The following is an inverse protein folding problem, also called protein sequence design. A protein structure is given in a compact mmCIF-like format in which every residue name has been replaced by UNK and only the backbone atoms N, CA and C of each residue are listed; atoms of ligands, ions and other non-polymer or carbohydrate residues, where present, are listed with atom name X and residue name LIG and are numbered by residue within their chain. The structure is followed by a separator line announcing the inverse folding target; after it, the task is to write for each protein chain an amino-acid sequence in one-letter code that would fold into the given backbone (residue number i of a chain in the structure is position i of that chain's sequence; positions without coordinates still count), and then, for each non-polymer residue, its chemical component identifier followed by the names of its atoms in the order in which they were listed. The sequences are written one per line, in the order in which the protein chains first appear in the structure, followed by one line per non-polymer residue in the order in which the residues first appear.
data_IF_234444765520
#
_entry.id   IF_234444765520
#
_cell.length_a   1.000
_cell.length_b   1.000
_cell.length_c   1.000
_cell.angle_alpha   90.00
_cell.angle_beta   90.00
_cell.angle_gamma   90.00
#
_symmetry.space_group_name_H-M   'P 1'
#
loop_
_entity.id
_entity.type
_entity.pdbx_description
1 polymer ?
#
# COMPACT_ATOMS: atom_id res chain seq x y z
N UNK A 1 -85.29 -3.80 -68.85
CA UNK A 1 -85.54 -4.90 -67.93
C UNK A 1 -84.19 -5.37 -67.33
N UNK A 2 -84.12 -4.60 -65.99
CA UNK A 2 -84.45 -5.16 -64.77
C UNK A 2 -83.28 -6.15 -64.04
N UNK A 3 -83.25 -6.04 -62.70
CA UNK A 3 -83.03 -6.77 -61.54
C UNK A 3 -81.50 -6.19 -61.23
N UNK A 4 -80.90 -6.01 -60.64
CA UNK A 4 -81.53 -5.91 -59.33
C UNK A 4 -79.95 -6.46 -58.32
N UNK A 5 -79.76 -6.16 -57.09
CA UNK A 5 -79.28 -7.06 -55.93
C UNK A 5 -77.55 -7.86 -56.32
N UNK A 6 -76.88 -7.53 -55.11
CA UNK A 6 -76.29 -7.35 -53.75
C UNK A 6 -75.41 -6.99 -53.43
N UNK A 7 -74.97 -5.62 -52.54
CA UNK A 7 -74.14 -5.77 -51.68
C UNK A 7 -72.62 -6.56 -50.56
N UNK A 8 -72.17 -6.22 -50.05
CA UNK A 8 -71.51 -6.46 -48.94
C UNK A 8 -70.14 -5.78 -48.95
N UNK A 9 -69.89 -4.60 -47.69
CA UNK A 9 -68.86 -4.11 -47.69
C UNK A 9 -67.70 -5.60 -46.87
N UNK A 10 -66.28 -4.89 -46.83
CA UNK A 10 -65.83 -5.08 -45.77
C UNK A 10 -65.31 -4.33 -45.17
N UNK A 11 -65.62 -3.01 -43.94
CA UNK A 11 -64.63 -2.28 -43.16
C UNK A 11 -63.64 -3.52 -42.30
N UNK A 12 -62.34 -3.32 -42.28
CA UNK A 12 -61.52 -3.43 -41.10
C UNK A 12 -60.24 -4.36 -41.56
N UNK A 13 -58.84 -3.34 -41.71
CA UNK A 13 -57.72 -3.54 -41.96
C UNK A 13 -56.86 -2.33 -41.69
N UNK A 14 -56.99 -2.03 -40.12
CA UNK A 14 -56.60 -0.70 -40.23
C UNK A 14 -55.58 -0.64 -38.86
N UNK A 15 -56.03 -1.30 -37.62
CA UNK A 15 -55.37 -1.84 -36.34
C UNK A 15 -54.32 -2.42 -36.18
N UNK A 16 -53.50 -3.15 -37.33
CA UNK A 16 -52.56 -3.85 -37.10
C UNK A 16 -50.86 -3.24 -37.23
N UNK A 17 -51.17 -2.51 -37.69
CA UNK A 17 -49.48 -1.36 -37.88
C UNK A 17 -48.72 -0.65 -36.70
N UNK A 18 -49.97 -0.01 -36.07
CA UNK A 18 -49.43 0.49 -34.91
C UNK A 18 -49.06 -0.36 -33.39
N UNK A 19 -49.26 -1.22 -32.90
CA UNK A 19 -48.73 -1.77 -31.86
C UNK A 19 -47.30 -2.42 -32.00
N UNK A 20 -46.65 -2.45 -33.08
CA UNK A 20 -45.26 -2.89 -33.13
C UNK A 20 -44.03 -2.05 -33.04
N UNK A 21 -44.51 -0.94 -33.74
CA UNK A 21 -44.26 0.64 -33.24
C UNK A 21 -43.50 0.70 -32.27
N UNK A 22 -45.05 0.68 -30.96
CA UNK A 22 -44.93 0.95 -29.68
C UNK A 22 -43.80 0.04 -29.09
N UNK A 23 -43.82 -1.19 -29.43
CA UNK A 23 -43.24 -2.40 -28.69
C UNK A 23 -41.63 -2.38 -29.22
N UNK A 24 -41.26 -1.87 -30.65
CA UNK A 24 -40.00 -1.84 -30.54
C UNK A 24 -39.35 0.05 -29.84
N UNK A 25 -39.79 0.76 -29.83
CA UNK A 25 -39.77 1.68 -29.06
C UNK A 25 -39.62 1.58 -27.39
N UNK A 26 -39.98 0.59 -27.06
CA UNK A 26 -40.09 0.52 -25.73
C UNK A 26 -38.55 -0.15 -25.21
N UNK A 27 -38.55 -1.05 -26.18
CA UNK A 27 -37.52 -1.88 -26.20
C UNK A 27 -35.94 -0.86 -26.26
N UNK A 28 -35.92 0.01 -27.38
CA UNK A 28 -35.16 1.02 -27.00
C UNK A 28 -34.82 1.74 -26.16
N UNK A 29 -36.21 2.11 -25.49
CA UNK A 29 -36.08 2.59 -24.65
C UNK A 29 -35.48 1.90 -23.23
N UNK A 30 -35.67 0.94 -23.23
CA UNK A 30 -34.98 -0.19 -22.02
C UNK A 30 -33.52 -0.63 -22.23
N UNK A 31 -33.55 -0.04 -23.51
CA UNK A 31 -31.88 -0.37 -23.96
C UNK A 31 -30.93 0.46 -23.40
N UNK A 32 -31.43 1.79 -23.57
CA UNK A 32 -31.11 3.00 -23.28
C UNK A 32 -30.94 2.94 -21.76
N UNK A 33 -31.95 2.51 -20.87
CA UNK A 33 -31.55 2.66 -19.59
C UNK A 33 -31.19 1.80 -19.31
N UNK A 34 -30.51 0.70 -19.54
CA UNK A 34 -29.39 -0.98 -19.30
C UNK A 34 -28.07 0.23 -19.69
N UNK A 35 -27.81 0.62 -20.78
CA UNK A 35 -26.37 1.40 -21.15
C UNK A 35 -25.95 2.52 -20.63
N UNK A 36 -27.38 3.21 -20.23
CA UNK A 36 -27.31 4.50 -19.23
C UNK A 36 -26.79 3.99 -17.85
N UNK A 37 -27.36 3.07 -17.43
CA UNK A 37 -27.50 2.72 -16.13
C UNK A 37 -26.29 1.94 -15.47
N UNK A 38 -25.79 1.40 -16.98
CA UNK A 38 -24.35 0.60 -16.88
C UNK A 38 -23.35 1.68 -16.67
N UNK A 39 -23.04 2.87 -17.72
CA UNK A 39 -22.18 3.68 -17.50
C UNK A 39 -22.01 4.24 -16.62
N UNK A 40 -23.30 4.73 -15.51
CA UNK A 40 -23.71 5.31 -14.06
C UNK A 40 -23.21 4.61 -13.18
N UNK A 41 -23.43 3.29 -13.41
CA UNK A 41 -22.68 2.69 -12.18
C UNK A 41 -21.11 2.03 -12.41
N UNK A 42 -20.61 2.25 -13.67
CA UNK A 42 -19.06 2.00 -14.23
C UNK A 42 -18.77 3.24 -14.03
N UNK A 43 -19.00 4.44 -13.92
CA UNK A 43 -18.22 5.68 -13.22
C UNK A 43 -18.45 6.02 -11.92
N UNK A 44 -19.48 5.76 -11.47
CA UNK A 44 -19.86 5.60 -10.26
C UNK A 44 -18.66 4.44 -9.37
N UNK A 45 -18.33 3.14 -9.88
CA UNK A 45 -17.21 2.44 -9.40
C UNK A 45 -15.91 2.67 -9.58
N UNK A 46 -15.89 3.63 -10.84
CA UNK A 46 -14.49 3.85 -10.95
C UNK A 46 -14.04 5.31 -10.27
N UNK A 47 -14.96 6.15 -10.55
CA UNK A 47 -14.78 7.23 -9.32
C UNK A 47 -14.85 6.68 -8.19
N UNK A 48 -13.76 6.25 -7.64
CA UNK A 48 -13.49 6.44 -6.19
C UNK A 48 -12.58 6.96 -5.64
N UNK A 49 -13.62 8.52 -5.83
CA UNK A 49 -13.25 10.25 -5.28
C UNK A 49 -11.31 9.97 -4.59
N UNK A 50 -10.76 10.38 -5.12
CA UNK A 50 -9.63 10.74 -4.69
C UNK A 50 -9.76 11.91 -3.92
N UNK A 51 -11.01 11.70 -2.91
CA UNK A 51 -11.06 12.87 -1.85
C UNK A 51 -9.71 13.28 -1.54
N UNK A 52 -8.61 14.48 -1.66
CA UNK A 52 -8.13 15.23 -0.83
C UNK A 52 -8.66 15.23 0.39
N UNK A 53 -9.01 14.36 1.64
CA UNK A 53 -9.47 14.69 2.42
C UNK A 53 -8.59 15.28 3.36
N UNK A 54 -8.57 16.57 3.39
CA UNK A 54 -7.49 17.59 4.46
C UNK A 54 -7.79 16.92 6.04
N UNK A 55 -6.44 16.34 6.32
CA UNK A 55 -6.42 15.84 7.40
C UNK A 55 -6.92 16.49 8.59
N UNK A 56 -7.96 16.48 8.84
CA UNK A 56 -8.46 17.65 10.52
C UNK A 56 -8.42 15.87 11.39
N UNK A 57 -7.58 16.84 12.59
CA UNK A 57 -7.20 16.15 13.77
C UNK A 57 -8.05 14.74 13.76
N UNK A 58 -7.29 13.56 13.34
CA UNK A 58 -8.41 12.60 13.31
C UNK A 58 -7.49 11.67 14.94
N UNK A 59 -8.64 11.49 15.86
CA UNK A 59 -8.22 10.80 17.23
C UNK A 59 -7.43 9.72 17.08
N UNK A 60 -8.07 8.70 16.33
CA UNK A 60 -8.85 7.45 16.21
C UNK A 60 -6.84 7.04 15.40
N UNK A 61 -6.42 7.86 14.70
CA UNK A 61 -4.88 7.54 14.29
C UNK A 61 -3.90 7.73 15.17
N UNK A 62 -4.32 8.18 16.58
CA UNK A 62 -3.09 8.72 17.03
C UNK A 62 -2.83 7.11 18.23
N UNK A 63 -3.82 6.38 18.30
CA UNK A 63 -3.78 4.94 19.01
C UNK A 63 -3.10 3.98 18.19
N UNK A 64 -2.85 4.01 17.19
CA UNK A 64 -2.24 3.23 16.61
C UNK A 64 -0.92 3.67 15.77
N UNK A 65 -0.21 4.61 15.47
CA UNK A 65 0.59 5.45 15.09
C UNK A 65 1.11 6.40 15.99
N UNK A 66 2.43 6.48 15.66
CA UNK A 66 3.46 7.23 16.89
C UNK A 66 3.12 8.84 16.24
N UNK A 67 3.92 9.71 17.11
CA UNK A 67 4.07 10.70 16.70
C UNK A 67 5.05 11.12 15.26
N UNK A 68 6.35 10.10 15.36
CA UNK A 68 7.41 9.98 14.40
C UNK A 68 6.75 9.63 13.29
N UNK A 69 5.84 8.60 13.28
CA UNK A 69 5.26 7.93 12.34
C UNK A 69 4.49 9.15 11.61
N UNK A 70 3.60 9.80 12.34
CA UNK A 70 2.90 10.40 11.74
C UNK A 70 2.94 11.90 10.81
N UNK A 71 4.26 12.26 11.74
CA UNK A 71 5.04 13.54 11.23
C UNK A 71 5.77 12.96 9.76
N UNK A 72 6.46 12.27 10.18
CA UNK A 72 7.31 11.41 8.30
C UNK A 72 6.10 10.93 7.47
N UNK A 73 5.04 10.69 7.97
CA UNK A 73 3.72 10.30 6.68
C UNK A 73 3.48 11.50 6.18
N UNK A 74 3.02 12.68 7.20
CA UNK A 74 2.37 13.87 6.55
C UNK A 74 4.01 14.33 5.19
N UNK A 75 5.10 14.15 5.40
CA UNK A 75 6.42 14.55 4.54
C UNK A 75 6.20 13.89 3.53
N UNK A 76 6.11 12.81 3.30
CA UNK A 76 6.28 11.54 2.78
C UNK A 76 5.08 11.92 1.31
N UNK A 77 3.65 12.60 2.22
CA UNK A 77 2.08 12.46 1.52
C UNK A 77 2.48 14.10 0.55
N UNK A 78 3.35 14.52 1.16
CA UNK A 78 3.00 16.03 0.99
C UNK A 78 3.86 16.03 -0.84
N UNK A 79 4.70 15.09 -1.19
CA UNK A 79 5.74 15.20 -1.74
C UNK A 79 5.82 13.81 -3.16
N UNK A 80 4.72 12.48 -2.60
CA UNK A 80 4.67 10.95 -3.27
C UNK A 80 4.39 11.47 -4.43
N UNK A 81 3.85 11.72 -5.24
CA UNK A 81 2.82 12.28 -6.34
C UNK A 81 4.06 13.16 -6.99
N UNK A 82 4.99 13.78 -6.95
CA UNK A 82 5.72 14.35 -7.61
C UNK A 82 7.52 14.30 -7.77
N UNK A 83 7.49 12.82 -7.55
CA UNK A 83 8.67 12.31 -7.39
C UNK A 83 9.27 12.07 -8.74
N UNK A 84 10.71 11.92 -8.64
CA UNK A 84 11.43 12.12 -10.20
C UNK A 84 12.19 11.63 -9.94
N UNK A 85 12.48 10.73 -8.92
CA UNK A 85 13.74 9.77 -9.05
C UNK A 85 15.13 10.25 -7.73
N UNK A 86 14.75 11.48 -7.61
CA UNK A 86 16.13 11.70 -6.45
C UNK A 86 16.40 11.57 -5.57
N UNK A 87 17.62 11.62 -4.90
CA UNK A 87 18.53 10.76 -3.80
C UNK A 87 17.52 11.45 -2.52
N UNK A 88 17.17 12.72 -2.37
CA UNK A 88 16.36 13.39 -1.58
C UNK A 88 15.09 12.64 -1.40
N UNK A 89 14.46 12.08 -2.12
CA UNK A 89 13.51 11.22 -2.32
C UNK A 89 13.50 9.79 -1.88
N UNK A 90 15.00 8.92 -2.12
CA UNK A 90 14.72 7.99 -1.34
C UNK A 90 15.64 8.01 -0.13
N UNK A 91 15.99 8.88 0.40
CA UNK A 91 16.12 9.01 1.70
C UNK A 91 14.68 9.15 2.54
N UNK A 92 13.69 10.09 2.19
CA UNK A 92 12.12 9.97 2.54
C UNK A 92 11.89 9.13 2.80
N UNK A 93 11.81 8.09 1.63
CA UNK A 93 11.36 6.98 1.25
C UNK A 93 11.93 5.85 2.81
N UNK A 94 13.31 5.78 2.39
CA UNK A 94 14.03 4.91 3.28
C UNK A 94 13.11 5.18 4.49
N UNK A 95 13.50 6.40 5.02
CA UNK A 95 12.77 7.32 6.83
C UNK A 95 11.52 6.69 6.47
N UNK A 96 10.46 6.72 5.97
CA UNK A 96 9.14 6.62 6.27
C UNK A 96 9.11 4.97 5.99
N UNK A 97 10.04 4.50 5.43
CA UNK A 97 9.32 2.87 5.56
C UNK A 97 10.27 2.18 6.66
N UNK A 98 11.10 2.83 7.36
CA UNK A 98 11.78 2.11 8.27
C UNK A 98 10.87 2.47 9.57
N UNK A 99 9.95 3.89 9.88
CA UNK A 99 9.59 4.12 11.10
C UNK A 99 8.13 3.44 10.75
N UNK A 100 7.29 3.04 9.59
CA UNK A 100 6.51 2.01 9.56
C UNK A 100 6.96 0.37 9.42
N UNK A 101 7.84 -0.22 9.51
CA UNK A 101 8.55 -1.34 9.39
C UNK A 101 8.63 -1.70 10.98
N UNK A 102 10.04 -1.16 11.50
CA UNK A 102 10.54 -1.31 12.68
C UNK A 102 9.86 -0.71 13.61
N UNK A 103 9.00 0.03 13.82
CA UNK A 103 7.50 0.19 14.63
C UNK A 103 6.84 -0.25 14.51
N UNK A 104 6.73 -1.07 16.11
CA UNK A 104 5.89 -2.19 16.61
C UNK A 104 4.69 -1.45 16.94
N UNK A 105 4.74 -0.43 17.95
CA UNK A 105 3.53 0.45 18.76
C UNK A 105 2.41 0.22 17.73
N UNK A 106 1.24 0.12 18.26
CA UNK A 106 -0.25 -0.19 17.17
C UNK A 106 -0.23 -1.43 16.57
N UNK A 107 0.59 -2.21 16.49
CA UNK A 107 0.52 -3.33 15.87
C UNK A 107 -0.51 -4.29 16.45
N UNK A 108 -1.34 -4.94 15.74
CA UNK A 108 -1.98 -5.74 16.72
C UNK A 108 -1.69 -7.25 16.69
N UNK A 109 -0.93 -7.98 15.07
CA UNK A 109 -0.39 -9.41 14.68
C UNK A 109 0.46 -8.77 14.20
N UNK A 110 1.49 -10.39 13.99
CA UNK A 110 2.83 -10.18 13.21
C UNK A 110 2.86 -10.06 12.10
N UNK A 111 1.82 -9.89 11.26
CA UNK A 111 1.76 -9.92 9.82
C UNK A 111 0.77 -8.65 9.61
N UNK A 112 0.65 -7.47 10.56
CA UNK A 112 -0.28 -5.93 10.93
C UNK A 112 1.07 -4.93 11.10
N UNK A 113 2.41 -5.44 10.04
CA UNK A 113 3.24 -4.38 9.85
C UNK A 113 3.21 -3.26 8.48
N UNK A 114 3.57 -2.24 9.16
CA UNK A 114 3.71 -1.49 7.45
C UNK A 114 4.79 -1.48 6.59
N UNK A 115 4.78 -0.28 6.33
CA UNK A 115 6.14 -0.10 4.78
C UNK A 115 5.77 -0.94 3.26
N UNK A 116 4.61 -1.66 3.55
CA UNK A 116 3.94 -2.42 2.36
C UNK A 116 3.78 -1.73 1.30
N UNK A 117 3.05 -0.49 1.10
CA UNK A 117 3.45 0.18 0.15
C UNK A 117 4.26 0.76 -0.64
N UNK A 118 5.62 0.19 -0.65
CA UNK A 118 7.14 0.27 -1.40
C UNK A 118 7.45 -0.97 -1.51
N UNK A 119 6.80 -2.06 -1.47
CA UNK A 119 6.95 -3.18 -1.90
C UNK A 119 6.14 -3.61 -2.91
N UNK A 120 6.53 -4.05 -4.25
CA UNK A 120 5.93 -4.34 -5.61
C UNK A 120 5.14 -5.45 -5.25
N UNK A 121 4.28 -5.64 -5.80
CA UNK A 121 2.58 -6.45 -5.37
C UNK A 121 3.29 -7.63 -5.94
N UNK A 122 3.63 -7.71 -6.40
CA UNK A 122 4.12 -9.65 -6.73
C UNK A 122 5.31 -10.29 -5.84
N UNK A 123 5.40 -8.96 -5.12
CA UNK A 123 6.81 -9.47 -4.15
C UNK A 123 5.99 -9.45 -2.67
N UNK A 124 5.24 -8.42 -2.83
CA UNK A 124 3.89 -7.97 -1.25
C UNK A 124 4.01 -9.72 -0.32
N UNK A 125 3.10 -10.66 -0.58
CA UNK A 125 2.88 -11.85 0.25
C UNK A 125 4.58 -12.43 0.34
N UNK A 126 5.64 -12.68 -0.11
CA UNK A 126 7.22 -13.31 -0.16
C UNK A 126 7.33 -12.50 1.12
N UNK A 127 7.27 -10.99 0.90
CA UNK A 127 8.12 -9.80 1.80
C UNK A 127 7.32 -10.00 3.44
N UNK A 128 5.91 -10.57 3.73
CA UNK A 128 5.38 -10.51 4.65
C UNK A 128 5.69 -11.83 5.06
N UNK A 129 5.57 -12.67 4.38
CA UNK A 129 6.14 -13.74 5.38
C UNK A 129 7.65 -14.16 5.52
N UNK A 130 8.30 -13.60 4.88
CA UNK A 130 9.72 -13.07 5.93
C UNK A 130 9.67 -12.21 6.73
N UNK A 131 9.46 -10.92 6.61
CA UNK A 131 9.01 -10.33 8.10
C UNK A 131 8.38 -11.04 8.99
N UNK A 132 7.43 -11.80 8.73
CA UNK A 132 6.81 -12.11 9.73
C UNK A 132 7.77 -13.76 10.78
N UNK A 133 8.68 -14.06 9.51
CA UNK A 133 9.28 -15.19 10.28
C UNK A 133 10.73 -14.92 10.50
N UNK A 134 11.10 -13.32 10.75
CA UNK A 134 12.06 -13.06 10.48
C UNK A 134 12.16 -12.34 11.84
N UNK A 135 11.44 -10.26 11.33
CA UNK A 135 11.99 -9.36 12.36
C UNK A 135 10.81 -9.40 13.06
N UNK A 136 9.32 -10.25 13.11
CA UNK A 136 8.43 -9.97 13.47
C UNK A 136 7.66 -11.30 14.37
N UNK A 137 8.91 -12.59 14.28
CA UNK A 137 8.91 -14.02 14.73
C UNK A 137 8.54 -14.26 16.20
N UNK A 138 8.85 -13.27 17.11
CA UNK A 138 8.71 -13.60 18.23
C UNK A 138 7.75 -11.99 19.10
N UNK A 139 6.85 -11.53 18.03
CA UNK A 139 6.00 -10.61 18.26
C UNK A 139 5.23 -10.54 19.12
N UNK A 140 4.04 -11.64 19.73
CA UNK A 140 2.89 -12.23 20.15
C UNK A 140 3.75 -12.69 21.70
N UNK A 141 4.72 -13.15 21.61
CA UNK A 141 5.56 -13.69 22.92
C UNK A 141 5.79 -12.33 23.47
N UNK A 142 6.67 -11.36 22.45
CA UNK A 142 7.10 -9.85 23.55
C UNK A 142 6.26 -8.92 23.83
N UNK A 143 4.76 -9.22 23.16
CA UNK A 143 3.90 -8.54 23.72
C UNK A 143 3.20 -8.91 25.01
N UNK A 144 2.84 -10.47 24.99
CA UNK A 144 2.59 -10.66 26.09
C UNK A 144 3.48 -11.03 27.50
N UNK A 145 4.80 -10.98 27.35
CA UNK A 145 5.73 -10.74 27.97
C UNK A 145 5.90 -9.47 28.71
N UNK A 146 6.12 -8.12 28.25
CA UNK A 146 6.35 -7.04 28.28
C UNK A 146 5.34 -5.71 27.96
N UNK A 147 4.50 -6.76 27.41
CA UNK A 147 3.26 -5.71 27.26
C UNK A 147 3.41 -4.68 25.80
N UNK A 148 2.67 -4.00 25.28
CA UNK A 148 2.14 -3.45 24.44
C UNK A 148 2.83 -1.86 24.90
N UNK A 149 2.91 -1.22 25.58
CA UNK A 149 3.96 -0.16 26.24
C UNK A 149 5.86 -0.03 25.56
N UNK A 150 5.90 -1.39 26.03
CA UNK A 150 7.52 -1.60 25.40
C UNK A 150 8.12 -2.67 24.00
N UNK A 151 7.09 -2.33 23.46
CA UNK A 151 7.20 -2.95 21.95
C UNK A 151 7.97 -1.36 21.30
N UNK A 152 9.03 -1.87 20.29
CA UNK A 152 10.01 -0.87 20.11
C UNK A 152 9.35 0.10 19.17
N UNK A 153 9.84 1.27 19.43
CA UNK A 153 9.08 2.60 18.53
C UNK A 153 10.60 3.10 18.29
N UNK A 154 10.35 3.67 16.83
CA UNK A 154 11.79 4.52 16.27
C UNK A 154 11.50 5.90 16.51
N UNK A 155 12.22 6.73 17.23
CA UNK A 155 12.17 7.84 17.50
C UNK A 155 12.93 8.37 16.19
N UNK A 156 13.93 7.98 15.45
CA UNK A 156 15.00 8.65 14.59
C UNK A 156 15.61 7.58 13.74
N UNK A 157 16.20 8.15 12.40
CA UNK A 157 16.26 7.06 11.66
C UNK A 157 17.62 8.38 10.69
N UNK A 158 18.64 7.52 10.40
CA UNK A 158 20.02 8.30 9.73
C UNK A 158 20.09 7.52 8.75
N UNK A 159 19.98 7.93 7.32
CA UNK A 159 20.11 7.17 6.19
C UNK A 159 21.12 8.03 5.41
N UNK A 160 22.31 6.72 4.85
CA UNK A 160 22.87 7.76 3.99
C UNK A 160 22.90 6.56 2.48
N UNK A 161 23.21 7.36 1.61
CA UNK A 161 22.97 7.00 0.07
C UNK A 161 23.98 6.72 -0.87
N UNK A 162 24.12 5.80 -1.29
CA UNK A 162 25.01 5.70 -2.13
C UNK A 162 24.48 5.14 -3.66
N UNK A 163 24.90 4.79 -4.61
CA UNK A 163 24.89 4.26 -5.91
C UNK A 163 24.80 2.84 -5.53
N UNK A 164 23.30 2.12 -6.04
CA UNK A 164 22.93 0.79 -5.50
C UNK A 164 23.02 -0.12 -7.14
N UNK A 165 23.56 0.63 -8.27
CA UNK A 165 23.66 0.21 -9.63
C UNK A 165 22.20 -0.49 -9.88
N UNK A 166 21.81 -1.50 -10.73
CA UNK A 166 20.59 -1.65 -11.52
C UNK A 166 19.67 -2.63 -10.81
N UNK A 167 18.53 -2.78 -11.12
CA UNK A 167 17.36 -3.63 -10.80
C UNK A 167 16.80 -4.00 -11.82
N UNK A 168 16.61 -5.34 -12.06
CA UNK A 168 15.73 -6.00 -13.18
C UNK A 168 14.01 -6.03 -12.48
N UNK A 169 13.38 -5.58 -12.98
CA UNK A 169 11.87 -5.37 -11.96
C UNK A 169 11.07 -6.69 -12.85
N UNK A 170 9.60 -6.84 -12.22
CA UNK A 170 8.58 -7.84 -13.22
C UNK A 170 8.66 -7.50 -14.62
N UNK A 171 8.76 -6.48 -14.81
CA UNK A 171 8.21 -5.78 -16.45
C UNK A 171 9.18 -6.04 -17.36
N UNK A 172 10.35 -6.57 -16.94
CA UNK A 172 11.33 -6.82 -17.41
C UNK A 172 12.49 -5.50 -17.94
N UNK A 173 11.96 -4.59 -17.13
CA UNK A 173 12.94 -3.16 -17.38
C UNK A 173 13.70 -3.27 -16.59
N UNK A 174 15.00 -2.14 -17.07
CA UNK A 174 16.08 -2.12 -15.45
C UNK A 174 16.11 -0.75 -15.21
N UNK A 175 15.75 -0.48 -14.70
CA UNK A 175 15.99 0.94 -12.97
C UNK A 175 17.14 1.28 -12.43
N UNK A 176 17.41 2.19 -12.53
CA UNK A 176 19.01 3.26 -11.14
C UNK A 176 18.11 2.68 -10.02
N UNK A 177 18.56 1.74 -9.42
CA UNK A 177 18.68 1.63 -7.94
C UNK A 177 20.05 2.49 -6.70
N UNK A 178 19.46 2.92 -5.87
CA UNK A 178 20.19 3.48 -4.81
C UNK A 178 19.94 2.51 -3.28
N UNK A 179 21.43 2.26 -2.96
CA UNK A 179 21.43 1.47 -1.79
C UNK A 179 21.55 2.41 -0.39
N UNK A 180 20.63 1.97 0.48
CA UNK A 180 20.76 3.34 1.62
C UNK A 180 20.67 2.19 2.81
N UNK A 181 21.99 2.83 3.55
CA UNK A 181 22.54 2.11 5.20
C UNK A 181 21.67 3.20 6.15
N UNK A 182 20.95 2.61 6.90
CA UNK A 182 19.87 3.23 8.05
C UNK A 182 20.43 2.43 9.29
N UNK A 183 20.89 3.88 10.15
CA UNK A 183 20.80 3.70 11.34
C UNK A 183 19.46 4.22 11.90
N UNK A 184 18.90 3.29 13.33
CA UNK A 184 17.92 3.55 13.54
C UNK A 184 18.54 3.55 15.10
N UNK A 185 17.25 4.70 15.58
CA UNK A 185 17.28 5.11 17.32
C UNK A 185 15.94 4.39 17.82
N UNK A 186 15.79 3.87 18.47
CA UNK A 186 14.59 3.31 19.42
C UNK A 186 14.47 4.37 20.47
N UNK A 187 13.22 4.49 20.90
CA UNK A 187 12.85 4.98 22.35
C UNK A 187 13.25 4.22 23.04
N UNK A 188 13.73 4.75 24.27
CA UNK A 188 14.47 4.21 25.40
C UNK A 188 13.38 3.89 26.63
N UNK A 189 12.91 2.20 26.72
CA UNK A 189 11.59 2.17 27.25
C UNK A 189 11.98 2.50 29.09
N UNK A 190 11.01 3.26 29.62
CA UNK A 190 10.80 3.86 30.16
C UNK A 190 9.71 2.43 31.63
N UNK A 191 10.78 1.49 31.39
CA UNK A 191 9.61 0.00 32.33
C UNK A 191 9.52 0.29 33.12
N UNK A 192 8.32 1.09 33.86
CA UNK A 192 7.38 1.30 35.31
C UNK A 192 7.29 -0.50 35.95
N UNK A 193 8.41 -1.03 36.23
CA UNK A 193 8.60 -2.05 36.96
C UNK A 193 9.38 -1.98 37.98
N UNK A 194 8.74 -2.43 39.64
CA UNK A 194 9.23 -2.24 40.99
C UNK A 194 10.42 -2.87 41.03
N UNK A 195 10.64 -4.20 39.85
CA UNK A 195 11.19 -5.19 40.33
C UNK A 195 12.47 -5.00 39.50
N UNK A 196 13.93 -5.21 40.31
CA UNK A 196 14.88 -4.63 39.56
C UNK A 196 15.05 -5.92 38.22
N UNK A 197 14.50 -6.80 38.25
CA UNK A 197 14.69 -8.45 37.21
C UNK A 197 14.19 -7.76 36.20
N UNK A 198 13.09 -7.17 36.22
CA UNK A 198 11.88 -6.74 34.68
C UNK A 198 12.62 -5.40 33.72
N UNK A 199 13.37 -4.87 34.75
CA UNK A 199 14.22 -4.03 33.58
C UNK A 199 15.01 -4.18 33.09
N UNK A 200 16.13 -5.36 33.53
CA UNK A 200 17.10 -5.39 32.95
C UNK A 200 16.77 -6.57 31.96
N UNK A 201 15.75 -6.82 31.83
CA UNK A 201 14.88 -8.23 30.93
C UNK A 201 14.75 -6.85 29.52
N UNK A 202 13.49 -6.05 29.53
CA UNK A 202 13.03 -5.50 28.46
C UNK A 202 14.45 -4.73 27.85
N UNK A 203 15.06 -3.92 28.45
CA UNK A 203 16.81 -3.68 27.96
C UNK A 203 17.36 -4.24 27.14
N UNK A 204 17.39 -5.71 27.52
CA UNK A 204 18.06 -6.90 26.72
C UNK A 204 17.22 -7.27 25.48
N UNK A 205 15.81 -6.87 25.68
CA UNK A 205 14.67 -7.39 24.20
C UNK A 205 15.13 -5.99 23.29
N UNK A 206 14.77 -4.87 24.11
CA UNK A 206 15.37 -3.27 22.74
C UNK A 206 16.78 -3.90 22.23
N UNK A 207 18.07 -4.12 22.85
CA UNK A 207 19.55 -4.36 22.62
C UNK A 207 19.12 -5.76 21.28
N UNK A 208 18.05 -5.95 21.17
CA UNK A 208 18.05 -7.34 20.32
C UNK A 208 16.81 -7.12 19.06
N UNK A 209 16.55 -5.91 18.73
CA UNK A 209 16.24 -5.24 17.93
C UNK A 209 17.61 -4.34 16.74
N UNK A 210 17.14 -4.22 15.47
CA UNK A 210 18.62 -4.09 14.48
C UNK A 210 18.09 -2.51 15.01
N UNK A 211 19.55 -2.10 14.87
CA UNK A 211 19.94 -0.84 15.28
C UNK A 211 20.50 0.42 14.21
N UNK A 212 20.79 -1.09 13.24
CA UNK A 212 21.41 -0.81 11.91
C UNK A 212 20.86 -1.51 10.71
N UNK A 213 20.56 -1.01 9.80
CA UNK A 213 20.35 -1.94 8.74
C UNK A 213 21.31 -1.66 7.53
N UNK A 214 22.12 -2.54 7.21
CA UNK A 214 23.46 -2.45 6.44
C UNK A 214 23.36 -2.01 4.78
N UNK A 215 21.91 -2.87 4.35
CA UNK A 215 21.80 -1.95 3.14
C UNK A 215 20.01 -2.31 3.01
N UNK A 216 19.75 -1.59 2.85
CA UNK A 216 18.16 -1.32 2.15
C UNK A 216 18.39 -0.60 0.30
N UNK A 217 17.59 -1.50 -0.64
CA UNK A 217 18.13 -1.23 -1.91
C UNK A 217 16.65 -0.57 -2.25
N UNK A 218 16.83 0.80 -2.60
CA UNK A 218 15.02 1.15 -3.54
C UNK A 218 15.96 1.48 -4.99
N UNK A 219 14.68 1.66 -5.44
CA UNK A 219 14.36 1.23 -7.16
C UNK A 219 13.09 2.42 -7.99
N UNK A 220 13.32 3.16 -8.52
CA UNK A 220 12.19 4.53 -8.80
C UNK A 220 11.79 3.49 -10.41
N UNK A 221 10.31 3.76 -10.28
CA UNK A 221 9.84 3.19 -11.45
C UNK A 221 8.39 4.76 -11.25
N UNK A 222 9.02 5.45 -13.07
CA UNK A 222 8.90 6.44 -13.62
C UNK A 222 7.54 6.14 -14.26
N UNK A 223 6.19 7.42 -13.56
CA UNK A 223 4.80 6.88 -14.45
C UNK A 223 4.66 7.36 -15.95
N UNK A 224 3.66 7.59 -16.58
CA UNK A 224 3.43 8.20 -17.98
C UNK A 224 3.06 9.77 -17.91
N UNK A 225 3.30 10.14 -16.96
CA UNK A 225 2.46 11.34 -16.30
C UNK A 225 3.97 12.30 -15.71
N UNK A 226 5.01 12.12 -16.16
CA UNK A 226 6.26 12.35 -15.22
C UNK A 226 6.74 12.45 -13.77
N UNK A 227 5.61 11.91 -12.58
CA UNK A 227 6.15 11.10 -11.63
C UNK A 227 6.74 9.93 -11.45
N UNK A 228 6.02 9.35 -10.17
CA UNK A 228 6.71 8.23 -10.16
C UNK A 228 6.42 7.31 -9.02
N UNK A 229 6.77 6.07 -8.62
CA UNK A 229 6.75 5.19 -7.25
C UNK A 229 8.22 4.43 -6.89
N UNK A 230 8.54 4.97 -5.98
CA UNK A 230 9.52 3.99 -5.16
C UNK A 230 9.10 2.57 -4.78
N UNK A 231 10.02 1.57 -5.36
CA UNK A 231 10.10 0.47 -4.20
C UNK A 231 11.69 -0.04 -3.77
N UNK A 232 11.56 -0.78 -2.86
CA UNK A 232 12.21 -1.53 -2.34
C UNK A 232 12.57 -2.98 -2.98
N UNK A 233 13.83 -3.19 -3.61
CA UNK A 233 14.44 -4.20 -3.86
C UNK A 233 14.86 -5.19 -3.04
N UNK A 234 15.80 -4.77 -2.21
CA UNK A 234 16.73 -5.54 -1.56
C UNK A 234 16.55 -5.05 0.41
N UNK A 235 16.41 -5.42 1.18
CA UNK A 235 16.31 -5.79 2.54
C UNK A 235 17.43 -6.64 3.81
N UNK A 236 18.66 -6.17 3.73
CA UNK A 236 19.96 -6.67 4.38
C UNK A 236 19.99 -6.22 5.93
N UNK A 237 21.12 -6.81 6.46
CA UNK A 237 21.67 -6.58 7.76
C UNK A 237 20.46 -6.33 9.01
N UNK A 238 19.33 -7.05 9.22
CA UNK A 238 18.34 -7.07 10.33
C UNK A 238 18.53 -7.67 11.34
N UNK A 239 19.89 -8.22 11.77
CA UNK A 239 20.14 -8.74 13.13
C UNK A 239 22.10 -8.37 13.30
N UNK A 240 22.54 -8.54 14.63
CA UNK A 240 23.68 -8.72 15.41
C UNK A 240 24.17 -10.27 14.87
N UNK A 241 23.16 -11.14 14.75
CA UNK A 241 23.32 -12.45 14.47
C UNK A 241 23.46 -13.00 13.57
N UNK A 242 24.15 -12.50 12.73
CA UNK A 242 24.45 -13.85 11.02
C UNK A 242 23.16 -14.76 10.96
N UNK A 243 22.27 -14.62 9.86
CA UNK A 243 21.89 -15.26 8.55
C UNK A 243 20.77 -14.97 8.22
N UNK A 244 20.98 -14.78 6.57
CA UNK A 244 19.49 -14.37 5.77
C UNK A 244 19.21 -12.86 5.79
N UNK A 245 19.61 -11.97 4.97
CA UNK A 245 18.69 -10.76 4.48
C UNK A 245 18.11 -11.29 3.75
N UNK A 246 16.56 -10.39 3.21
CA UNK A 246 15.52 -10.67 2.81
C UNK A 246 16.02 -10.06 1.05
N UNK A 247 16.08 -10.61 0.40
CA UNK A 247 16.44 -10.51 -0.99
C UNK A 247 14.53 -10.53 -1.50
N UNK A 248 14.12 -9.56 -1.71
CA UNK A 248 13.08 -9.80 -2.65
C UNK A 248 13.57 -10.30 -4.03
N UNK A 249 12.91 -11.02 -5.20
CA UNK A 249 13.47 -11.92 -6.34
C UNK A 249 13.88 -10.59 -7.62
N UNK A 250 13.78 -9.26 -7.30
CA UNK A 250 14.57 -8.65 -8.03
C UNK A 250 16.23 -9.26 -8.03
N UNK A 251 17.03 -9.85 -9.00
CA UNK A 251 17.93 -9.95 -9.01
C UNK A 251 18.81 -8.71 -9.43
N UNK A 252 20.06 -8.88 -8.61
CA UNK A 252 20.85 -7.92 -9.03
C UNK A 252 21.34 -8.23 -10.23
N UNK A 253 21.36 -7.16 -11.29
CA UNK A 253 22.29 -7.75 -12.93
C UNK A 253 23.90 -6.59 -12.37
N UNK A 254 24.58 -8.77 -12.23
CA UNK A 254 25.92 -8.51 -12.59
C UNK A 254 26.28 -7.71 -13.74
N UNK A 255 27.22 -6.76 -13.97
CA UNK A 255 27.66 -6.37 -14.95
C UNK A 255 28.69 -7.31 -15.60
#
# INVERSE_FOLDING_TARGET
MEEHEKNVTPKRRKKKKRLRKGRLALIIILLLVLVGGGIYLATRMLVKEQNTEIVEDQPELVDRYTTFQIAKNEEYQAVKNTYIGSEDEVKLVAEKFSYDLFTMWGVEHSFDFGGQEFIPAEQASTFEKNIANTLYFRFDETKMKYGVSNLPIITGVDADITDGGYVTHADGNVYDAYDVELILEYQNGEIEGTDYDDLAVANTFLQQWPSHVERASFFFVPDEEGGGQWFLSILNGMTTHEQNGIALDATPSEE
#
